data_IF_920773848357
#
_entry.id   IF_920773848357
#
_cell.length_a   1.000
_cell.length_b   1.000
_cell.length_c   1.000
_cell.angle_alpha   90.00
_cell.angle_beta   90.00
_cell.angle_gamma   90.00
#
_symmetry.space_group_name_H-M   'P 1'
#
loop_
_entity.id
_entity.type
_entity.pdbx_description
1 polymer ?
#
# COMPACT_ATOMS: atom_id res chain seq x y z
N UNK A 1 -28.15 15.69 -14.23
CA UNK A 1 -26.45 15.56 -13.58
C UNK A 1 -26.34 14.74 -12.82
N UNK A 2 -25.46 13.98 -13.63
CA UNK A 2 -25.03 13.05 -13.37
C UNK A 2 -24.09 12.55 -11.84
N UNK A 3 -24.76 11.22 -11.42
CA UNK A 3 -24.45 11.27 -10.09
C UNK A 3 -23.09 9.92 -10.43
N UNK A 4 -21.64 10.80 -9.77
CA UNK A 4 -20.50 9.86 -10.09
C UNK A 4 -20.29 8.82 -8.69
N UNK A 5 -21.02 7.86 -9.03
CA UNK A 5 -20.90 6.75 -8.09
C UNK A 5 -19.80 6.12 -8.07
N UNK A 6 -19.02 6.50 -6.60
CA UNK A 6 -17.78 5.59 -6.53
C UNK A 6 -18.32 4.14 -6.54
N UNK A 7 -17.76 3.61 -7.67
CA UNK A 7 -17.67 2.01 -7.65
C UNK A 7 -16.80 1.51 -6.38
N UNK A 8 -17.09 0.73 -5.25
CA UNK A 8 -16.52 0.35 -4.77
C UNK A 8 -16.02 -1.24 -5.29
N UNK A 9 -14.75 -1.16 -5.75
CA UNK A 9 -14.51 -2.49 -6.56
C UNK A 9 -13.36 -3.35 -5.09
N UNK A 10 -14.12 -4.48 -4.55
CA UNK A 10 -13.23 -5.29 -3.65
C UNK A 10 -12.88 -6.36 -4.68
N UNK A 11 -11.68 -6.58 -4.38
CA UNK A 11 -11.06 -8.07 -5.73
C UNK A 11 -10.40 -8.65 -4.18
N UNK A 12 -10.66 -10.05 -4.08
CA UNK A 12 -10.26 -11.11 -3.41
C UNK A 12 -9.02 -11.84 -4.18
N UNK A 13 -8.05 -11.72 -3.86
CA UNK A 13 -7.19 -12.20 -4.47
C UNK A 13 -6.37 -13.26 -3.35
N UNK A 14 -5.75 -14.78 -3.77
CA UNK A 14 -5.11 -15.74 -2.92
C UNK A 14 -3.60 -15.17 -2.10
N UNK A 15 -3.23 -13.85 -2.44
CA UNK A 15 -2.19 -13.63 -2.20
C UNK A 15 -2.16 -13.13 -0.96
N UNK A 16 -1.00 -13.38 0.23
CA UNK A 16 -0.41 -12.78 1.01
C UNK A 16 0.02 -11.68 1.00
N UNK A 17 -0.65 -10.28 1.01
CA UNK A 17 -0.36 -8.91 1.08
C UNK A 17 -0.98 -8.11 2.13
N UNK A 18 0.65 -8.40 3.43
CA UNK A 18 0.43 -7.22 4.53
C UNK A 18 1.74 -6.88 4.74
N UNK A 19 2.01 -6.05 5.62
CA UNK A 19 2.97 -5.40 6.13
C UNK A 19 3.27 -6.01 7.21
N UNK A 20 4.59 -6.65 7.56
CA UNK A 20 5.09 -7.52 8.70
C UNK A 20 5.45 -6.65 9.73
N UNK A 21 5.65 -6.71 10.86
CA UNK A 21 5.68 -5.72 12.08
C UNK A 21 7.43 -6.07 11.92
N UNK A 22 8.11 -7.05 11.36
CA UNK A 22 9.63 -6.64 11.41
C UNK A 22 9.80 -5.94 10.66
N UNK A 23 9.21 -5.24 9.17
CA UNK A 23 9.49 -4.49 8.33
C UNK A 23 9.13 -2.97 9.39
N UNK A 24 7.89 -2.87 9.72
CA UNK A 24 7.21 -1.63 9.96
C UNK A 24 7.07 -2.00 11.45
N UNK A 25 7.93 -1.72 12.37
CA UNK A 25 7.66 -2.22 14.00
C UNK A 25 6.91 -1.29 14.48
N UNK A 26 6.70 0.24 13.91
CA UNK A 26 6.30 1.11 14.45
C UNK A 26 4.61 0.85 13.96
N UNK A 27 3.46 0.70 15.02
CA UNK A 27 2.30 0.68 14.61
C UNK A 27 1.72 1.95 14.00
N UNK A 28 2.20 2.74 14.38
CA UNK A 28 1.44 4.39 13.60
C UNK A 28 1.97 4.93 12.36
N UNK A 29 3.31 4.41 12.21
CA UNK A 29 3.50 4.42 10.71
C UNK A 29 3.24 3.49 9.78
N UNK A 30 3.02 2.28 10.13
CA UNK A 30 2.35 0.76 9.76
C UNK A 30 0.47 1.33 9.30
N UNK A 31 -0.35 2.19 10.21
CA UNK A 31 -1.18 2.92 9.69
C UNK A 31 -1.43 3.82 8.89
N UNK A 32 -0.16 4.42 9.00
CA UNK A 32 0.28 5.42 7.79
C UNK A 32 0.13 5.54 6.31
N UNK A 33 1.05 4.08 6.38
CA UNK A 33 1.41 3.23 4.78
C UNK A 33 -0.19 2.89 4.38
N UNK A 34 -0.68 2.30 5.10
CA UNK A 34 -1.94 1.69 4.68
C UNK A 34 -3.00 2.81 4.36
N UNK A 35 -2.73 3.68 5.21
CA UNK A 35 -3.44 5.03 4.85
C UNK A 35 -3.55 5.76 3.57
N UNK A 36 -2.17 5.68 3.19
CA UNK A 36 -1.79 6.20 2.02
C UNK A 36 -1.72 5.34 0.97
N UNK A 37 -1.72 4.27 1.10
CA UNK A 37 -2.21 3.06 0.03
C UNK A 37 -3.59 3.36 -0.46
N UNK A 38 -4.31 3.53 0.77
CA UNK A 38 -5.71 3.26 0.31
C UNK A 38 -6.34 4.88 -0.16
N UNK A 39 -5.23 6.23 -0.40
CA UNK A 39 -5.51 6.95 -0.83
C UNK A 39 -5.04 7.06 -2.04
N UNK A 40 -3.99 6.76 -2.82
CA UNK A 40 -3.07 7.11 -3.97
C UNK A 40 -3.97 6.33 -5.31
N UNK A 41 -4.55 7.06 -5.75
CA UNK A 41 -5.37 6.97 -7.16
C UNK A 41 -4.24 7.54 -8.19
N UNK A 42 -2.74 6.92 -8.32
CA UNK A 42 -1.77 7.46 -9.06
C UNK A 42 -0.99 6.74 -9.28
N UNK A 43 -0.23 5.61 -9.95
CA UNK A 43 0.47 4.93 -9.99
C UNK A 43 2.12 5.42 -10.33
N UNK A 44 2.06 6.58 -10.30
CA UNK A 44 3.82 7.55 -10.23
C UNK A 44 3.47 7.65 -9.23
N UNK A 45 3.02 7.91 -8.29
CA UNK A 45 3.07 8.82 -6.96
C UNK A 45 3.21 7.20 -6.05
N UNK A 46 2.30 6.17 -6.65
CA UNK A 46 2.76 4.99 -5.97
C UNK A 46 3.85 4.66 -5.74
N UNK A 47 4.85 4.39 -6.75
CA UNK A 47 6.09 4.50 -7.09
C UNK A 47 7.15 4.94 -6.68
N UNK A 48 6.98 6.34 -6.75
CA UNK A 48 7.53 7.46 -5.71
C UNK A 48 7.81 6.94 -3.99
N UNK A 49 6.37 6.57 -3.83
CA UNK A 49 5.74 5.96 -2.32
C UNK A 49 6.61 4.70 -2.15
N UNK A 50 6.66 3.52 -3.24
CA UNK A 50 7.72 2.95 -2.86
C UNK A 50 9.20 2.50 -2.82
N UNK A 51 9.69 3.56 -3.27
CA UNK A 51 10.84 4.16 -3.37
C UNK A 51 11.64 4.72 -2.17
N UNK A 52 10.72 5.45 -1.69
CA UNK A 52 10.86 5.95 -0.32
C UNK A 52 10.91 5.57 0.60
N UNK A 53 9.77 4.54 0.76
CA UNK A 53 9.99 2.96 1.73
C UNK A 53 10.84 2.34 1.45
N UNK A 54 11.65 2.34 0.54
CA UNK A 54 13.12 1.31 0.16
C UNK A 54 13.84 1.60 0.78
N UNK A 55 14.15 3.33 0.82
CA UNK A 55 15.16 4.28 1.18
C UNK A 55 15.54 3.94 2.62
N UNK A 56 13.88 4.12 3.11
CA UNK A 56 13.35 4.12 4.96
C UNK A 56 14.10 3.12 5.34
N UNK A 57 13.03 2.12 4.74
CA UNK A 57 13.23 0.51 5.47
C UNK A 57 13.86 -0.03 4.70
N UNK A 58 14.37 -0.27 3.96
CA UNK A 58 15.07 -1.34 2.74
C UNK A 58 14.17 -2.16 2.12
N UNK A 59 15.05 -2.96 1.66
CA UNK A 59 13.69 -4.26 0.80
C UNK A 59 12.57 -4.62 1.05
N UNK A 60 11.71 -4.41 0.24
CA UNK A 60 9.91 -5.14 0.94
C UNK A 60 10.74 -6.50 0.95
N UNK A 61 9.61 -6.94 2.01
CA UNK A 61 9.59 -8.42 1.76
C UNK A 61 8.33 -8.88 1.20
N UNK A 62 8.42 -10.30 0.66
CA UNK A 62 7.21 -10.97 -0.57
C UNK A 62 5.92 -10.01 -0.42
N UNK A 63 5.10 -9.85 1.40
CA UNK A 63 4.10 -10.07 1.53
C UNK A 63 3.66 -8.35 1.49
N UNK A 64 4.89 -7.58 1.13
CA UNK A 64 4.90 -6.05 0.98
C UNK A 64 4.45 -5.71 -0.27
N UNK A 65 5.51 -6.21 -1.23
CA UNK A 65 5.23 -6.08 -2.65
C UNK A 65 3.84 -6.26 -3.08
N UNK A 66 3.98 -7.74 -2.92
CA UNK A 66 2.18 -7.60 -2.32
C UNK A 66 1.25 -7.03 -2.85
N UNK A 67 1.14 -5.97 -1.51
CA UNK A 67 0.40 -4.96 -1.52
C UNK A 67 0.38 -3.54 -2.50
N UNK A 68 1.74 -3.88 -3.49
CA UNK A 68 2.47 -2.61 -5.13
C UNK A 68 1.56 -3.27 -6.04
N UNK A 69 0.93 -4.96 -6.32
CA UNK A 69 0.79 -5.44 -7.10
C UNK A 69 -0.33 -5.60 -7.74
#
# INVERSE_FOLDING_TARGET
TECNERIDVSIEIPLEAYIPDKYIPDTKDKVNVYQKLSSVDNMEILAEFQDDLIAEYGNFPKQVNNLFQ
#
